data_IF_689283773496
#
_entry.id   IF_689283773496
#
_cell.length_a   1.000
_cell.length_b   1.000
_cell.length_c   1.000
_cell.angle_alpha   90.00
_cell.angle_beta   90.00
_cell.angle_gamma   90.00
#
_symmetry.space_group_name_H-M   'P 1'
#
loop_
_entity.id
_entity.type
_entity.pdbx_description
1 polymer ?
#
# COMPACT_ATOMS: atom_id res chain seq x y z
N UNK A 1 -30.38 -13.37 34.00
CA UNK A 1 -30.12 -13.55 32.30
C UNK A 1 -29.77 -12.15 31.58
N UNK A 2 -30.59 -11.32 31.60
CA UNK A 2 -30.21 -9.68 30.54
C UNK A 2 -28.74 -9.20 30.99
N UNK A 3 -28.25 -9.59 32.30
CA UNK A 3 -26.80 -9.05 32.37
C UNK A 3 -26.11 -10.07 32.13
N UNK A 4 -26.08 -11.32 31.79
CA UNK A 4 -24.72 -11.90 31.11
C UNK A 4 -24.84 -11.84 29.60
N UNK A 5 -25.95 -11.56 29.31
CA UNK A 5 -26.33 -11.08 27.36
C UNK A 5 -25.49 -9.71 27.54
N UNK A 6 -25.04 -8.50 28.29
CA UNK A 6 -24.82 -7.54 28.21
C UNK A 6 -23.04 -7.74 28.10
N UNK A 7 -22.68 -8.69 28.97
CA UNK A 7 -20.79 -8.92 29.08
C UNK A 7 -20.65 -9.44 28.15
N UNK A 8 -21.44 -10.65 27.64
CA UNK A 8 -21.02 -11.91 26.41
C UNK A 8 -21.20 -10.35 24.80
N UNK A 9 -22.12 -9.56 24.96
CA UNK A 9 -22.34 -8.94 24.21
C UNK A 9 -21.01 -7.60 23.76
N UNK A 10 -20.97 -6.96 24.31
CA UNK A 10 -20.06 -6.05 24.56
C UNK A 10 -18.21 -6.57 23.99
N UNK A 11 -18.22 -7.91 24.65
CA UNK A 11 -17.07 -8.59 24.37
C UNK A 11 -16.90 -9.08 22.95
N UNK A 12 -18.18 -9.23 22.64
CA UNK A 12 -18.31 -9.62 20.94
C UNK A 12 -18.07 -8.33 19.95
N UNK A 13 -18.38 -7.10 20.55
CA UNK A 13 -18.32 -5.82 20.10
C UNK A 13 -17.04 -5.38 19.68
N UNK A 14 -16.43 -5.87 21.27
CA UNK A 14 -14.77 -5.39 20.43
C UNK A 14 -14.26 -6.04 19.83
N UNK A 15 -14.30 -7.61 20.10
CA UNK A 15 -13.90 -8.19 19.30
C UNK A 15 -14.05 -7.70 17.35
N UNK A 16 -15.77 -7.81 17.08
CA UNK A 16 -16.01 -7.16 15.48
C UNK A 16 -15.12 -6.15 15.21
N UNK A 17 -15.18 -5.03 16.07
CA UNK A 17 -14.47 -3.96 15.82
C UNK A 17 -13.24 -3.89 15.70
N UNK A 18 -12.38 -4.58 16.49
CA UNK A 18 -10.69 -4.96 16.09
C UNK A 18 -11.12 -5.93 14.96
N UNK A 19 -11.29 -6.66 14.61
CA UNK A 19 -11.57 -7.33 13.39
C UNK A 19 -11.82 -6.29 12.07
N UNK A 20 -12.76 -5.38 12.08
CA UNK A 20 -13.15 -4.44 10.87
C UNK A 20 -12.25 -3.59 10.77
N UNK A 21 -10.64 -3.20 11.95
CA UNK A 21 -10.11 -1.88 11.97
C UNK A 21 -8.70 -3.12 11.35
N UNK A 22 -8.67 -4.25 11.31
CA UNK A 22 -7.54 -5.34 10.93
C UNK A 22 -8.22 -5.21 9.03
N UNK A 23 -8.88 -5.77 8.81
CA UNK A 23 -10.09 -5.62 7.98
C UNK A 23 -9.70 -4.17 7.01
N UNK A 24 -9.45 -3.25 7.40
CA UNK A 24 -9.29 -1.70 7.12
C UNK A 24 -8.02 -1.55 6.77
N UNK A 25 -6.98 -1.69 7.38
CA UNK A 25 -5.61 -2.03 7.76
C UNK A 25 -4.94 -2.59 6.17
N UNK A 26 -5.91 -3.80 5.81
CA UNK A 26 -5.02 -4.78 4.94
C UNK A 26 -5.87 -4.17 3.71
N UNK A 27 -7.05 -3.61 3.65
CA UNK A 27 -7.64 -2.52 2.42
C UNK A 27 -6.59 -1.63 1.84
N UNK A 28 -5.76 -0.48 2.75
CA UNK A 28 -4.94 0.29 2.56
C UNK A 28 -4.14 -0.16 2.16
N UNK A 29 -3.19 -1.33 3.00
CA UNK A 29 -2.21 -1.76 2.32
C UNK A 29 -2.15 -2.23 0.90
N UNK A 30 -3.06 -2.83 0.73
CA UNK A 30 -3.56 -3.43 -0.84
C UNK A 30 -3.76 -2.24 -1.87
N UNK A 31 -4.05 -1.52 -1.28
CA UNK A 31 -4.51 -0.13 -2.04
C UNK A 31 -3.07 0.80 -2.08
N UNK A 32 -2.32 0.64 -1.75
CA UNK A 32 -1.21 1.70 -1.60
C UNK A 32 -0.18 0.72 -2.83
N UNK A 33 0.09 -0.88 -2.16
CA UNK A 33 1.10 -1.27 -2.36
C UNK A 33 0.96 -1.42 -4.25
N UNK A 34 -0.60 -1.79 -4.59
CA UNK A 34 -1.14 -2.05 -6.33
C UNK A 34 -0.95 -0.86 -6.73
N UNK A 35 -1.15 0.25 -6.07
CA UNK A 35 -0.47 1.77 -6.62
C UNK A 35 0.65 2.01 -6.54
N UNK A 36 1.45 1.75 -6.01
CA UNK A 36 3.41 1.58 -6.30
C UNK A 36 3.37 0.70 -7.70
N UNK A 37 3.34 -0.27 -7.27
CA UNK A 37 3.05 -1.23 -8.56
C UNK A 37 3.20 -0.87 -9.85
N UNK A 38 1.79 -0.35 -10.47
CA UNK A 38 1.14 0.00 -11.06
C UNK A 38 2.04 1.52 -11.14
N UNK A 39 2.45 2.51 -10.63
CA UNK A 39 2.88 3.16 -10.94
C UNK A 39 4.79 2.93 -11.81
N UNK A 40 4.98 1.81 -10.92
CA UNK A 40 6.54 1.10 -11.39
C UNK A 40 6.61 0.88 -12.62
N UNK A 41 5.45 0.20 -12.88
CA UNK A 41 5.39 -0.89 -14.45
C UNK A 41 4.90 0.31 -15.42
N UNK A 42 3.98 1.19 -14.93
CA UNK A 42 3.89 2.60 -16.16
C UNK A 42 5.28 2.88 -16.24
N UNK A 43 6.14 3.45 -15.44
CA UNK A 43 7.70 4.09 -16.05
C UNK A 43 7.94 3.16 -16.66
N UNK A 44 8.22 2.01 -16.23
CA UNK A 44 9.22 1.23 -16.79
C UNK A 44 8.63 0.70 -18.34
N UNK A 45 7.37 0.69 -18.43
CA UNK A 45 6.80 0.54 -19.99
C UNK A 45 7.47 1.69 -20.82
N UNK A 46 6.92 2.93 -20.23
CA UNK A 46 7.34 4.47 -20.91
C UNK A 46 8.73 4.04 -21.29
N UNK A 47 10.08 3.62 -20.19
CA UNK A 47 11.46 3.84 -20.72
C UNK A 47 11.30 2.64 -21.66
N UNK A 48 10.89 1.67 -21.54
CA UNK A 48 11.00 0.68 -22.85
C UNK A 48 10.75 1.26 -24.20
N UNK A 49 9.80 1.38 -24.17
CA UNK A 49 8.66 2.50 -25.75
C UNK A 49 9.63 3.18 -26.16
N UNK A 50 10.53 4.26 -25.21
CA UNK A 50 11.02 5.78 -25.56
C UNK A 50 12.27 5.64 -25.53
N UNK A 51 12.99 4.83 -24.69
CA UNK A 51 14.51 4.79 -24.47
C UNK A 51 15.21 3.87 -25.04
N UNK A 52 16.03 3.83 -26.28
CA UNK A 52 16.83 2.95 -26.83
C UNK A 52 18.13 3.12 -26.82
N UNK A 53 18.72 4.33 -25.97
CA UNK A 53 20.42 4.17 -26.14
C UNK A 53 20.30 3.41 -24.41
N UNK A 54 21.04 2.39 -24.44
CA UNK A 54 21.18 1.52 -23.06
C UNK A 54 21.99 2.14 -21.90
N UNK A 55 22.49 3.21 -22.01
CA UNK A 55 23.61 3.80 -20.58
C UNK A 55 22.23 4.60 -20.14
N UNK A 56 21.20 4.90 -20.96
CA UNK A 56 19.66 6.14 -20.46
C UNK A 56 18.79 5.18 -20.08
N UNK A 57 18.74 4.10 -20.74
CA UNK A 57 17.67 3.29 -19.79
C UNK A 57 18.29 2.51 -18.69
N UNK A 58 19.27 2.03 -19.04
CA UNK A 58 19.72 2.19 -17.03
C UNK A 58 20.30 2.96 -16.08
N UNK A 59 20.58 4.22 -16.79
CA UNK A 59 20.05 5.33 -15.76
C UNK A 59 18.32 5.60 -15.19
N UNK A 60 18.11 5.70 -16.22
CA UNK A 60 16.28 5.39 -15.91
C UNK A 60 15.89 4.64 -15.12
N UNK A 61 16.34 3.01 -15.09
CA UNK A 61 15.55 2.24 -14.50
C UNK A 61 16.50 2.79 -12.70
N UNK A 62 17.54 2.74 -12.83
CA UNK A 62 18.25 3.30 -11.28
C UNK A 62 17.13 4.59 -10.19
N UNK A 63 16.58 5.99 -11.83
CA UNK A 63 15.91 7.08 -10.90
C UNK A 63 14.19 6.07 -10.52
N UNK A 64 13.97 4.94 -11.50
CA UNK A 64 12.95 4.63 -11.20
C UNK A 64 12.75 3.83 -9.90
N UNK A 65 13.58 2.84 -9.23
CA UNK A 65 13.85 2.21 -8.60
C UNK A 65 14.47 3.25 -6.90
N UNK A 66 14.88 4.67 -7.27
CA UNK A 66 14.72 5.46 -6.15
C UNK A 66 13.63 6.10 -6.20
N UNK A 67 12.76 6.49 -6.84
CA UNK A 67 11.48 7.23 -6.96
C UNK A 67 10.82 6.25 -6.16
N UNK A 68 10.75 4.96 -6.65
CA UNK A 68 9.87 4.35 -5.64
C UNK A 68 10.17 3.76 -4.09
N UNK A 69 11.13 4.13 -3.85
CA UNK A 69 11.57 4.67 -2.21
C UNK A 69 11.01 5.19 -2.08
N UNK A 70 11.64 6.38 -2.42
CA UNK A 70 10.78 7.76 -2.11
C UNK A 70 9.13 7.84 -2.17
N UNK A 71 8.51 7.52 -2.70
CA UNK A 71 6.94 7.20 -3.35
C UNK A 71 6.28 6.13 -1.98
N UNK A 72 7.22 5.36 -1.67
CA UNK A 72 7.37 4.34 -0.27
C UNK A 72 7.14 5.76 0.95
N UNK A 73 8.17 5.71 0.94
CA UNK A 73 8.24 6.92 2.13
C UNK A 73 7.18 7.76 2.41
N UNK A 74 7.08 8.57 1.51
CA UNK A 74 6.34 9.29 1.07
C UNK A 74 4.57 9.06 1.72
N UNK A 75 4.31 7.99 1.51
CA UNK A 75 3.12 7.14 1.51
C UNK A 75 3.03 6.86 3.12
N UNK A 76 4.29 5.90 3.71
CA UNK A 76 4.33 5.99 5.35
C UNK A 76 4.33 7.39 5.75
N UNK A 77 4.49 8.32 5.30
CA UNK A 77 4.45 9.16 6.05
C UNK A 77 3.19 10.02 5.99
N UNK A 78 2.25 9.99 5.15
CA UNK A 78 0.61 10.54 4.79
C UNK A 78 -0.19 9.71 5.64
N UNK A 79 0.28 8.52 6.13
CA UNK A 79 -0.40 7.50 7.43
C UNK A 79 0.43 8.03 8.76
N UNK A 80 1.46 8.07 9.08
CA UNK A 80 1.41 8.58 10.36
C UNK A 80 1.80 9.62 10.88
#
# INVERSE_FOLDING_TARGET
>A
MVRNFNWFSIRLAALLIFATILVDLEIIALILSLSLLHISSGIKTIIYDYIHVEKLHLIFLILVRICHIELARCLVELII
#
